data_IF_874886903867
#
_entry.id   IF_874886903867
#
_cell.length_a   1.000
_cell.length_b   1.000
_cell.length_c   1.000
_cell.angle_alpha   90.00
_cell.angle_beta   90.00
_cell.angle_gamma   90.00
#
_symmetry.space_group_name_H-M   'P 1'
#
loop_
_entity.id
_entity.type
_entity.pdbx_description
1 polymer ?
#
# COMPACT_ATOMS: atom_id res chain seq x y z
N UNK A 1 5.42 4.61 -12.94
CA UNK A 1 4.21 3.78 -12.91
C UNK A 1 3.57 4.50 -11.97
N UNK A 2 2.07 4.83 -11.49
CA UNK A 2 1.78 5.90 -11.11
C UNK A 2 1.26 5.18 -9.71
N UNK A 3 1.25 3.68 -9.18
CA UNK A 3 1.46 3.74 -8.11
C UNK A 3 2.91 3.45 -6.99
N UNK A 4 3.84 3.52 -7.87
CA UNK A 4 5.41 3.74 -7.12
C UNK A 4 5.25 5.48 -6.63
N UNK A 5 4.96 6.79 -7.50
CA UNK A 5 4.71 7.80 -6.96
C UNK A 5 3.36 7.79 -5.77
N UNK A 6 2.31 7.41 -6.00
CA UNK A 6 1.43 7.52 -4.55
C UNK A 6 2.23 6.61 -3.28
N UNK A 7 2.65 5.65 -3.87
CA UNK A 7 3.26 4.85 -2.43
C UNK A 7 4.64 5.79 -1.67
N UNK A 8 5.42 5.69 -2.69
CA UNK A 8 6.52 6.77 -2.40
C UNK A 8 6.21 8.16 -1.42
N UNK A 9 4.98 8.90 -1.82
CA UNK A 9 4.48 9.56 -0.82
C UNK A 9 3.61 9.46 0.36
N UNK A 10 3.24 8.28 0.51
CA UNK A 10 2.83 7.94 1.91
C UNK A 10 3.62 7.82 2.74
N UNK A 11 5.00 6.99 2.10
CA UNK A 11 6.30 6.77 3.01
C UNK A 11 6.93 7.89 3.21
N UNK A 12 6.60 8.73 2.27
CA UNK A 12 7.56 10.12 2.63
C UNK A 12 6.86 11.22 3.90
N UNK A 13 5.40 11.00 3.88
CA UNK A 13 4.59 11.25 4.64
C UNK A 13 5.04 11.39 6.32
N UNK A 14 5.77 10.02 6.75
CA UNK A 14 6.38 9.93 7.82
C UNK A 14 8.03 10.08 7.94
N UNK A 15 8.48 10.65 6.54
CA UNK A 15 10.08 10.81 7.22
C UNK A 15 9.65 12.34 7.87
N UNK A 16 8.88 13.41 7.00
CA UNK A 16 8.74 14.73 7.13
C UNK A 16 7.75 15.01 8.36
N UNK A 17 8.06 15.09 9.73
CA UNK A 17 7.67 15.88 10.43
C UNK A 17 7.08 17.72 10.38
N UNK A 18 7.51 17.62 8.84
CA UNK A 18 7.03 19.13 8.22
C UNK A 18 5.34 19.07 7.06
N UNK A 19 4.92 18.02 7.25
CA UNK A 19 4.05 18.14 6.03
C UNK A 19 2.54 18.13 7.09
N UNK A 20 2.57 19.65 7.70
CA UNK A 20 1.24 19.89 8.46
C UNK A 20 0.39 20.40 7.45
N UNK A 21 -0.07 19.10 7.18
CA UNK A 21 -1.79 19.76 6.30
C UNK A 21 -2.66 20.26 6.61
N UNK A 22 -3.15 21.51 6.30
CA UNK A 22 -3.91 22.65 7.02
C UNK A 22 -5.18 21.94 8.01
N UNK A 23 -5.44 22.40 8.75
CA UNK A 23 -6.28 21.52 9.74
C UNK A 23 -7.39 22.01 9.43
N UNK A 24 -8.42 20.56 9.36
CA UNK A 24 -9.57 20.82 8.93
C UNK A 24 -10.42 21.07 9.99
N UNK A 25 -11.90 21.98 9.44
CA UNK A 25 -12.44 22.51 10.75
C UNK A 25 -14.15 21.60 10.92
N UNK A 26 -14.54 21.30 11.44
CA UNK A 26 -15.95 21.03 11.59
C UNK A 26 -16.81 19.75 10.82
N UNK A 27 -17.76 20.10 9.81
CA UNK A 27 -17.99 19.07 8.93
C UNK A 27 -16.84 18.05 8.19
N UNK A 28 -16.11 19.10 7.43
CA UNK A 28 -14.96 18.41 6.57
C UNK A 28 -13.92 17.56 7.13
N UNK A 29 -13.51 17.43 8.74
CA UNK A 29 -12.72 16.94 9.62
C UNK A 29 -13.67 15.83 10.06
N UNK A 30 -15.06 15.98 10.55
CA UNK A 30 -15.72 14.27 10.55
C UNK A 30 -15.82 13.58 9.21
N UNK A 31 -16.68 14.21 8.22
CA UNK A 31 -16.51 13.55 7.23
C UNK A 31 -15.16 12.73 6.69
N UNK A 32 -13.92 13.25 7.06
CA UNK A 32 -12.55 12.80 6.84
C UNK A 32 -12.40 11.41 7.49
N UNK A 33 -12.22 11.80 9.16
CA UNK A 33 -12.37 10.78 10.16
C UNK A 33 -13.39 9.64 9.58
N UNK A 34 -14.80 9.79 9.19
CA UNK A 34 -15.17 8.58 8.55
C UNK A 34 -14.83 7.61 7.97
N UNK A 35 -14.66 8.54 6.62
CA UNK A 35 -13.50 7.82 5.60
C UNK A 35 -12.59 7.06 6.21
N UNK A 36 -11.73 7.63 6.92
CA UNK A 36 -10.46 6.79 7.98
C UNK A 36 -11.04 5.60 8.24
N UNK A 37 -12.05 5.37 9.23
CA UNK A 37 -12.53 4.36 10.07
C UNK A 37 -13.17 3.54 9.01
N UNK A 38 -13.77 4.03 8.03
CA UNK A 38 -14.73 3.22 7.04
C UNK A 38 -13.10 2.65 6.41
N UNK A 39 -12.08 3.11 5.39
CA UNK A 39 -11.39 2.36 4.62
C UNK A 39 -10.39 1.33 5.99
N UNK A 40 -10.42 1.43 7.59
CA UNK A 40 -10.16 0.58 8.20
C UNK A 40 -10.96 -0.77 7.95
N UNK A 41 -12.26 -1.04 7.95
CA UNK A 41 -13.46 -1.87 7.96
C UNK A 41 -13.47 -2.51 6.57
N UNK A 42 -13.18 -1.70 5.22
CA UNK A 42 -13.20 -2.05 4.31
C UNK A 42 -11.74 -2.73 3.76
N UNK A 43 -10.52 -2.78 4.25
CA UNK A 43 -9.18 -3.57 3.80
C UNK A 43 -9.70 -4.55 4.42
N UNK A 44 -9.95 -4.80 5.92
CA UNK A 44 -10.49 -6.16 6.75
C UNK A 44 -11.68 -7.02 5.88
N UNK A 45 -12.31 -6.11 5.73
CA UNK A 45 -13.42 -6.98 4.65
C UNK A 45 -12.60 -8.02 3.09
N UNK A 46 -12.51 -7.32 2.54
CA UNK A 46 -11.61 -7.03 1.23
C UNK A 46 -10.79 -8.14 1.88
N UNK A 47 -9.49 -8.27 2.54
CA UNK A 47 -8.92 -9.71 3.11
C UNK A 47 -9.65 -10.72 3.68
N UNK A 48 -11.00 -10.56 4.48
CA UNK A 48 -11.72 -11.78 4.64
C UNK A 48 -12.45 -12.42 3.17
N UNK A 49 -12.81 -11.75 2.56
CA UNK A 49 -12.71 -12.55 0.60
C UNK A 49 -11.87 -13.04 0.15
N UNK A 50 -10.89 -13.14 0.75
CA UNK A 50 -9.49 -13.33 0.04
C UNK A 50 -9.23 -14.68 0.71
N UNK A 51 -8.89 -14.68 1.98
CA UNK A 51 -8.86 -15.52 2.87
C UNK A 51 -9.97 -16.70 2.67
N UNK A 52 -11.04 -16.69 2.11
CA UNK A 52 -12.35 -17.24 2.25
C UNK A 52 -12.05 -18.06 0.89
N UNK A 53 -11.39 -17.62 0.03
CA UNK A 53 -11.71 -17.65 -1.47
C UNK A 53 -10.59 -18.42 -2.25
N UNK A 54 -8.86 -18.17 -1.62
CA UNK A 54 -8.03 -17.83 -1.99
C UNK A 54 -7.55 -19.77 -2.38
N UNK A 55 -8.27 -20.51 -1.90
CA UNK A 55 -7.96 -22.17 -2.21
C UNK A 55 -9.05 -22.54 -3.32
N UNK A 56 -9.89 -22.03 -4.03
CA UNK A 56 -10.57 -21.83 -4.84
C UNK A 56 -9.76 -21.98 -6.26
N UNK A 57 -10.40 -22.23 -7.49
CA UNK A 57 -9.89 -21.83 -8.67
C UNK A 57 -9.39 -19.95 -9.04
N UNK A 58 -8.11 -19.92 -8.95
CA UNK A 58 -7.79 -18.92 -9.19
C UNK A 58 -7.89 -18.24 -10.61
N UNK A 59 -8.13 -18.74 -11.67
CA UNK A 59 -7.81 -18.56 -13.24
C UNK A 59 -6.74 -17.40 -12.76
N UNK A 60 -5.80 -17.97 -13.16
CA UNK A 60 -4.43 -17.11 -13.62
C UNK A 60 -4.40 -16.50 -14.68
N UNK A 61 -4.13 -15.22 -14.96
CA UNK A 61 -3.56 -14.78 -16.24
C UNK A 61 -2.71 -14.13 -16.16
N UNK A 62 -1.98 -14.09 -17.19
CA UNK A 62 -0.81 -12.67 -17.92
C UNK A 62 -1.43 -11.50 -18.32
N UNK A 63 -0.68 -10.64 -17.62
CA UNK A 63 -1.33 -9.01 -18.03
C UNK A 63 -0.32 -8.42 -19.03
N UNK A 64 1.15 -7.78 -18.54
CA UNK A 64 1.40 -7.30 -19.66
C UNK A 64 3.14 -8.06 -19.82
N UNK A 65 3.50 -8.98 -19.52
CA UNK A 65 4.59 -10.13 -19.04
C UNK A 65 4.24 -11.69 -18.79
N UNK A 66 4.94 -12.41 -18.95
CA UNK A 66 5.14 -13.77 -17.84
C UNK A 66 4.96 -13.85 -16.46
N UNK A 67 5.42 -12.76 -16.33
CA UNK A 67 5.84 -12.75 -14.78
C UNK A 67 4.85 -11.84 -13.81
N UNK A 68 4.06 -10.99 -14.62
CA UNK A 68 2.96 -9.92 -14.60
C UNK A 68 1.60 -10.84 -14.66
N UNK A 69 0.96 -11.13 -13.47
CA UNK A 69 0.04 -11.91 -13.07
C UNK A 69 -1.46 -10.47 -12.69
N UNK A 70 -2.66 -11.67 -13.00
CA UNK A 70 -3.75 -11.29 -12.41
C UNK A 70 -4.74 -12.44 -12.35
N UNK A 71 -5.11 -12.14 -10.88
CA UNK A 71 -5.94 -13.72 -10.63
C UNK A 71 -7.59 -13.41 -10.52
N UNK A 72 -8.89 -13.94 -10.83
CA UNK A 72 -10.14 -14.07 -10.27
C UNK A 72 -10.39 -12.87 -9.26
N UNK A 73 -9.20 -13.46 -8.20
CA UNK A 73 -9.29 -12.65 -6.68
C UNK A 73 -9.02 -11.06 -7.04
N UNK A 74 -7.88 -10.56 -7.67
CA UNK A 74 -7.73 -9.52 -7.88
C UNK A 74 -9.08 -8.35 -8.73
N UNK A 75 -9.83 -9.24 -9.38
CA UNK A 75 -11.00 -8.07 -10.16
C UNK A 75 -12.00 -8.21 -9.10
N UNK A 76 -12.25 -9.70 -8.28
CA UNK A 76 -13.93 -9.43 -7.30
C UNK A 76 -13.48 -8.38 -6.00
N UNK A 77 -12.24 -8.86 -5.57
CA UNK A 77 -11.69 -7.91 -4.76
C UNK A 77 -11.88 -6.49 -5.15
N UNK A 78 -11.15 -6.24 -6.21
CA UNK A 78 -11.17 -4.49 -6.61
C UNK A 78 -13.18 -4.23 -6.97
N UNK A 79 -13.90 -5.21 -7.43
CA UNK A 79 -15.02 -4.99 -7.05
C UNK A 79 -15.51 -4.73 -5.97
N UNK A 80 -15.74 -5.32 -5.16
CA UNK A 80 -16.08 -5.30 -3.78
C UNK A 80 -15.30 -3.96 -3.32
N UNK A 81 -14.54 -3.29 -3.28
CA UNK A 81 -13.39 -2.30 -2.85
C UNK A 81 -14.48 -1.17 -3.72
N UNK A 82 -14.42 -1.12 -4.40
CA UNK A 82 -15.05 -0.35 -5.73
C UNK A 82 -16.55 0.16 -5.67
N UNK A 83 -17.40 -0.76 -4.83
CA UNK A 83 -19.11 -1.11 -5.02
C UNK A 83 -19.11 -0.23 -3.49
N UNK A 84 -18.38 -0.82 -2.56
CA UNK A 84 -18.43 -0.32 -1.00
C UNK A 84 -17.84 1.46 -1.09
N UNK A 85 -16.76 1.77 -1.69
CA UNK A 85 -16.86 2.88 -1.33
C UNK A 85 -17.79 3.73 -2.29
N UNK A 86 -18.31 3.41 -3.42
CA UNK A 86 -19.06 4.39 -4.44
C UNK A 86 -20.44 4.42 -4.09
N UNK A 87 -21.15 2.86 -3.44
CA UNK A 87 -22.23 3.00 -2.28
C UNK A 87 -22.25 4.35 -1.20
N UNK A 88 -21.18 4.57 -0.33
CA UNK A 88 -21.03 5.43 0.21
C UNK A 88 -20.88 7.17 0.16
N UNK A 89 -19.93 7.12 -0.93
CA UNK A 89 -19.35 8.13 -0.91
C UNK A 89 -19.10 8.02 -2.80
N UNK A 90 -20.76 8.10 -3.61
CA UNK A 90 -20.77 8.28 -4.55
C UNK A 90 -20.20 9.35 -5.84
N UNK A 91 -20.11 10.68 -5.14
CA UNK A 91 -19.27 11.82 -5.46
C UNK A 91 -17.50 11.46 -5.47
N UNK A 92 -17.04 10.85 -4.66
CA UNK A 92 -15.66 10.25 -4.64
C UNK A 92 -14.89 9.30 -6.33
N UNK A 93 -13.91 9.80 -6.60
CA UNK A 93 -13.17 8.78 -7.53
C UNK A 93 -12.52 8.01 -7.53
N UNK A 94 -11.88 7.14 -8.41
CA UNK A 94 -11.10 5.86 -8.11
C UNK A 94 -10.19 5.86 -8.63
N UNK A 95 -9.11 5.72 -8.39
CA UNK A 95 -7.92 4.93 -9.40
C UNK A 95 -7.61 4.01 -8.44
N UNK A 96 -7.57 2.41 -9.53
CA UNK A 96 -8.04 1.24 -9.19
C UNK A 96 -6.30 0.54 -9.86
N UNK A 97 -5.79 -0.29 -10.05
CA UNK A 97 -4.56 -1.17 -10.50
C UNK A 97 -5.23 -2.10 -11.56
N UNK A 98 -6.90 -2.39 -11.60
CA UNK A 98 -6.84 -3.29 -12.81
C UNK A 98 -7.99 -2.24 -13.33
N UNK A 99 -7.93 -2.81 -15.03
CA UNK A 99 -8.84 -1.95 -15.84
C UNK A 99 -8.72 -0.62 -15.96
N UNK A 100 -10.07 -0.11 -16.54
CA UNK A 100 -10.05 1.25 -16.55
C UNK A 100 -10.02 2.55 -15.66
N UNK A 101 -10.16 2.35 -14.32
CA UNK A 101 -10.14 3.16 -13.47
C UNK A 101 -8.77 3.78 -13.40
N UNK A 102 -8.71 5.30 -13.80
CA UNK A 102 -7.52 5.73 -13.95
C UNK A 102 -7.68 7.47 -13.09
N UNK A 103 -8.66 7.48 -12.24
CA UNK A 103 -8.99 8.95 -11.94
C UNK A 103 -7.03 9.55 -11.25
N UNK A 104 -6.98 10.93 -12.11
CA UNK A 104 -5.83 11.42 -11.18
C UNK A 104 -6.35 11.61 -9.51
N UNK A 105 -5.29 11.51 -9.21
CA UNK A 105 -5.06 12.04 -7.67
C UNK A 105 -5.06 13.80 -7.18
N UNK A 106 -4.56 14.51 -8.72
CA UNK A 106 -4.27 15.44 -8.71
C UNK A 106 -5.73 16.52 -8.69
N UNK A 107 -6.89 15.85 -8.71
CA UNK A 107 -8.07 16.48 -8.35
C UNK A 107 -9.06 15.92 -7.89
N UNK A 108 -9.63 16.85 -7.04
CA UNK A 108 -10.99 16.07 -6.44
C UNK A 108 -10.68 15.62 -5.09
N UNK A 109 -11.34 14.14 -4.96
CA UNK A 109 -11.70 13.21 -3.95
C UNK A 109 -10.89 11.94 -4.42
N UNK A 110 -10.27 11.97 -4.21
CA UNK A 110 -9.51 10.04 -5.47
C UNK A 110 -9.39 8.81 -4.07
N UNK A 111 -9.59 7.87 -4.24
CA UNK A 111 -9.50 6.66 -3.58
C UNK A 111 -8.63 5.88 -4.84
N UNK A 112 -7.14 5.05 -3.85
CA UNK A 112 -6.20 4.56 -5.13
C UNK A 112 -6.33 2.97 -4.11
N UNK A 113 -6.80 2.44 -4.59
CA UNK A 113 -6.58 0.96 -4.39
C UNK A 113 -5.91 -0.14 -4.93
N UNK A 114 -5.45 -0.93 -4.29
CA UNK A 114 -4.53 -1.88 -5.20
C UNK A 114 -5.55 -3.24 -4.20
N UNK A 115 -6.17 -4.41 -5.33
CA UNK A 115 -6.62 -5.38 -4.18
C UNK A 115 -5.82 -6.34 -4.04
N UNK A 116 -4.64 -6.78 -4.70
CA UNK A 116 -3.95 -7.48 -4.53
C UNK A 116 -2.23 -7.47 -4.40
N UNK A 117 -1.41 -6.46 -3.95
CA UNK A 117 -0.36 -6.06 -3.97
C UNK A 117 0.73 -7.44 -3.62
N UNK A 118 1.22 -8.04 -4.79
CA UNK A 118 2.18 -9.20 -4.75
C UNK A 118 1.39 -10.57 -5.37
N UNK A 119 0.27 -10.24 -6.33
CA UNK A 119 0.23 -11.26 -6.91
C UNK A 119 0.57 -12.43 -7.04
N UNK A 120 1.81 -12.26 -7.69
CA UNK A 120 3.18 -13.69 -7.87
C UNK A 120 3.46 -14.42 -6.39
N UNK A 121 3.39 -14.06 -5.27
CA UNK A 121 3.65 -14.31 -3.88
C UNK A 121 1.97 -15.05 -3.78
N UNK A 122 0.81 -14.45 -3.91
CA UNK A 122 -0.74 -14.71 -4.02
C UNK A 122 -0.85 -15.85 -4.54
N UNK A 123 -0.05 -16.24 -5.50
CA UNK A 123 0.03 -17.48 -6.34
C UNK A 123 0.86 -18.03 -6.10
N UNK A 124 1.77 -17.98 -6.05
CA UNK A 124 2.75 -19.26 -5.72
C UNK A 124 3.17 -19.75 -4.33
N UNK A 125 2.72 -18.59 -3.39
CA UNK A 125 2.88 -19.23 -2.03
C UNK A 125 1.75 -18.82 -0.97
N UNK A 126 0.80 -17.91 -1.52
CA UNK A 126 -0.15 -17.40 -0.37
C UNK A 126 0.19 -16.61 0.18
N UNK A 127 1.08 -16.00 0.62
CA UNK A 127 1.83 -15.49 1.87
C UNK A 127 2.54 -14.33 1.43
N UNK A 128 2.95 -13.12 1.87
CA UNK A 128 3.67 -12.09 1.54
C UNK A 128 3.17 -11.13 0.47
N UNK A 129 1.60 -11.07 0.47
CA UNK A 129 0.98 -9.89 -0.14
C UNK A 129 -0.56 -9.51 1.08
N UNK A 130 -0.76 -8.32 0.29
CA UNK A 130 -1.71 -7.17 0.94
C UNK A 130 -2.74 -6.19 0.14
N UNK A 131 -3.92 -5.90 0.77
CA UNK A 131 -4.84 -4.87 0.35
C UNK A 131 -4.45 -3.42 0.54
N UNK A 132 -4.28 -3.13 -0.20
CA UNK A 132 -3.87 -1.25 0.08
C UNK A 132 -4.63 -0.70 -0.43
N UNK A 133 -5.17 0.68 0.56
CA UNK A 133 -6.12 1.80 0.55
C UNK A 133 -5.69 2.73 0.66
N UNK A 134 -5.55 3.81 -0.21
CA UNK A 134 -5.45 4.90 -0.10
C UNK A 134 -6.58 6.05 -0.37
N UNK A 135 -6.27 7.37 0.42
CA UNK A 135 -7.52 8.37 -0.16
C UNK A 135 -6.64 9.46 0.08
N UNK A 136 -6.93 10.42 -1.14
CA UNK A 136 -6.37 11.43 -1.40
C UNK A 136 -7.15 12.71 -1.92
N UNK A 137 -7.34 14.36 -1.64
CA UNK A 137 -7.70 15.37 -2.06
C UNK A 137 -7.06 16.30 -2.57
N UNK A 138 -7.15 16.53 -3.87
CA UNK A 138 -6.83 17.41 -4.52
C UNK A 138 -5.04 17.45 -4.63
N UNK A 139 -4.71 16.32 -5.10
CA UNK A 139 -2.89 16.01 -4.86
C UNK A 139 -2.59 15.92 -3.42
N UNK A 140 -2.84 15.58 -2.35
CA UNK A 140 -2.68 15.65 -1.05
C UNK A 140 -2.90 14.25 -0.54
N UNK A 141 -2.17 13.45 -0.33
CA UNK A 141 -2.41 12.08 0.50
C UNK A 141 -2.82 12.29 1.83
N UNK A 142 -4.43 12.15 2.28
CA UNK A 142 -5.28 12.31 3.48
C UNK A 142 -4.64 11.10 4.72
N UNK A 143 -4.65 10.10 3.87
CA UNK A 143 -4.67 8.43 4.93
C UNK A 143 -4.38 7.52 3.91
N UNK A 144 -3.33 6.37 4.21
CA UNK A 144 -3.05 4.77 3.62
C UNK A 144 -3.50 3.92 4.72
N UNK A 145 -3.48 2.85 3.73
CA UNK A 145 -3.51 1.16 4.42
C UNK A 145 -3.01 0.83 3.88
N UNK A 146 -2.54 -0.47 4.79
CA UNK A 146 -1.52 -1.81 4.56
C UNK A 146 -2.34 -2.75 4.97
N UNK A 147 -3.05 -3.65 4.21
CA UNK A 147 -3.27 -4.77 5.24
C UNK A 147 -3.10 -6.12 4.79
N UNK A 148 -1.77 -6.57 5.17
CA UNK A 148 -0.77 -7.77 5.45
C UNK A 148 -2.26 -9.55 5.84
N UNK A 149 -2.52 -9.26 4.39
CA UNK A 149 -4.09 -10.43 4.87
C UNK A 149 -3.71 -11.68 5.74
N UNK A 150 -2.50 -12.49 5.41
CA UNK A 150 -1.90 -13.99 6.42
C UNK A 150 -1.85 -13.25 7.00
N UNK A 151 -1.07 -12.29 8.02
CA UNK A 151 -0.91 -12.15 9.35
C UNK A 151 -1.87 -11.01 9.96
N UNK A 152 -2.98 -10.86 9.59
CA UNK A 152 -4.51 -9.54 9.62
C UNK A 152 -3.50 -8.45 10.38
N UNK A 153 -2.47 -8.26 9.94
CA UNK A 153 -1.78 -6.87 10.61
C UNK A 153 -2.31 -5.81 9.16
N UNK A 154 -3.29 -4.64 10.32
CA UNK A 154 -3.19 -3.33 9.21
C UNK A 154 -2.33 -2.21 9.99
N UNK A 155 -1.50 -1.62 8.62
CA UNK A 155 -0.61 -0.60 8.95
C UNK A 155 -1.56 0.53 8.57
N UNK A 156 -1.94 1.77 9.18
CA UNK A 156 -2.43 2.79 8.68
C UNK A 156 -1.50 4.31 8.98
N UNK A 157 -2.01 5.17 8.16
CA UNK A 157 -2.11 6.21 9.11
C UNK A 157 -1.48 7.33 7.70
N UNK A 158 -1.15 8.56 7.88
CA UNK A 158 -0.73 9.60 6.67
C UNK A 158 -1.70 10.73 7.28
N UNK A 159 -1.10 12.15 6.85
CA UNK A 159 -1.65 13.19 6.62
C UNK A 159 -1.95 13.78 8.67
N UNK A 160 -3.09 13.69 8.82
CA UNK A 160 -3.64 14.23 10.56
C UNK A 160 -3.19 13.01 11.47
N UNK A 161 -3.59 11.55 11.10
CA UNK A 161 -3.82 10.45 11.66
C UNK A 161 -2.17 9.50 11.95
N UNK A 162 -1.95 9.47 12.96
CA UNK A 162 -0.50 8.76 13.37
C UNK A 162 -0.30 7.44 13.13
N UNK A 163 0.55 7.27 12.58
CA UNK A 163 0.96 5.32 12.12
C UNK A 163 1.02 4.72 13.19
N UNK A 164 0.18 3.77 12.89
CA UNK A 164 -0.55 2.83 13.52
C UNK A 164 -0.20 1.50 12.47
N UNK A 165 0.02 0.12 13.87
CA UNK A 165 -0.32 -1.10 13.48
C UNK A 165 -1.21 -1.76 14.30
N UNK A 166 -2.20 -2.33 13.56
CA UNK A 166 -3.60 -2.48 14.37
C UNK A 166 -4.05 -1.80 15.59
N UNK A 167 -4.04 -0.23 15.34
CA UNK A 167 -4.56 0.70 16.10
C UNK A 167 -3.21 1.23 17.51
N UNK A 168 -2.23 0.54 17.39
CA UNK A 168 -0.83 0.18 17.98
C UNK A 168 -0.77 1.84 17.53
N UNK A 169 0.12 2.91 18.07
CA UNK A 169 0.86 3.42 17.39
C UNK A 169 2.43 2.99 17.25
N UNK A 170 3.00 3.53 16.22
CA UNK A 170 4.47 2.81 15.84
C UNK A 170 5.79 3.51 16.28
N UNK A 171 6.59 2.74 16.77
CA UNK A 171 7.53 3.96 17.30
C UNK A 171 7.70 4.39 16.43
N UNK A 172 8.57 6.02 16.30
CA UNK A 172 9.36 6.66 15.73
C UNK A 172 10.91 6.02 15.17
N UNK A 173 10.88 6.28 13.88
CA UNK A 173 11.91 5.78 13.17
C UNK A 173 13.83 6.20 14.31
N UNK A 174 14.60 5.52 14.48
CA UNK A 174 15.53 5.46 14.95
C UNK A 174 16.94 5.43 14.04
N UNK A 175 17.59 6.19 13.75
CA UNK A 175 18.65 6.47 13.07
C UNK A 175 20.09 5.67 13.97
N UNK A 176 20.78 4.89 12.93
CA UNK A 176 21.91 3.79 13.41
C UNK A 176 22.53 3.68 12.10
N UNK A 177 23.90 3.35 12.41
CA UNK A 177 25.11 3.55 11.39
C UNK A 177 24.56 2.52 9.91
N UNK A 178 24.68 2.91 9.09
CA UNK A 178 23.72 2.56 7.34
C UNK A 178 24.38 0.66 7.31
N UNK A 179 25.52 0.56 7.12
CA UNK A 179 25.31 -1.08 7.95
C UNK A 179 25.34 -1.91 8.86
N UNK A 180 24.26 -1.29 9.87
CA UNK A 180 23.51 -1.88 10.53
C UNK A 180 21.80 -1.82 10.44
N UNK A 181 21.34 -1.40 9.08
CA UNK A 181 20.36 -2.00 8.03
C UNK A 181 20.01 -2.53 7.34
N UNK A 182 19.10 -3.12 6.90
CA UNK A 182 18.44 -4.05 6.24
C UNK A 182 17.65 -3.67 4.82
N UNK A 183 17.99 -3.61 3.34
CA UNK A 183 16.70 -2.42 3.02
C UNK A 183 16.08 -3.81 2.12
N UNK A 184 15.17 -3.45 1.46
CA UNK A 184 14.40 -3.98 0.06
C UNK A 184 14.29 -3.44 -1.08
N UNK A 185 14.91 -4.44 -1.89
CA UNK A 185 14.88 -4.05 -3.68
C UNK A 185 14.18 -4.58 -4.23
N UNK A 186 13.89 -4.25 -5.78
CA UNK A 186 14.20 -5.36 -6.96
C UNK A 186 14.73 -6.35 -7.40
N UNK A 187 14.90 -7.20 -7.73
CA UNK A 187 15.72 -8.25 -8.29
C UNK A 187 16.24 -7.91 -9.63
N UNK A 188 15.26 -7.26 -10.65
CA UNK A 188 16.23 -6.67 -11.79
C UNK A 188 16.90 -5.28 -11.38
N UNK A 189 16.61 -4.66 -10.65
CA UNK A 189 17.26 -3.31 -10.22
C UNK A 189 18.70 -4.00 -9.38
N UNK A 190 18.50 -5.35 -9.00
CA UNK A 190 20.19 -5.15 -8.40
C UNK A 190 20.60 -5.99 -9.57
N UNK A 191 20.17 -6.77 -10.51
CA UNK A 191 20.92 -7.28 -11.68
C UNK A 191 21.86 -5.93 -12.35
N UNK A 192 21.20 -5.39 -12.46
CA UNK A 192 21.00 -3.62 -13.68
C UNK A 192 22.00 -2.84 -12.75
N UNK A 193 22.26 -2.88 -11.20
CA UNK A 193 22.84 -2.16 -10.67
C UNK A 193 22.10 -0.30 -10.96
N UNK A 194 20.44 -0.92 -11.65
CA UNK A 194 19.77 0.37 -11.46
C UNK A 194 19.89 1.29 -10.35
N UNK A 195 20.19 2.75 -10.65
CA UNK A 195 19.64 3.72 -9.19
C UNK A 195 21.13 3.20 -8.46
N UNK A 196 22.02 2.37 -8.41
CA UNK A 196 23.29 1.93 -7.32
C UNK A 196 22.87 0.89 -7.04
N UNK A 197 21.86 0.48 -6.75
CA UNK A 197 21.32 -0.72 -5.65
C UNK A 197 22.08 -1.68 -5.48
N UNK A 198 22.70 -2.08 -5.98
CA UNK A 198 24.33 -3.24 -6.20
C UNK A 198 25.30 -2.69 -5.23
N UNK A 199 25.82 -1.58 -5.61
CA UNK A 199 26.61 -0.67 -4.83
C UNK A 199 26.23 -0.56 -3.14
N UNK A 200 24.64 0.22 -3.19
CA UNK A 200 24.25 0.25 -2.04
C UNK A 200 24.19 -1.14 -1.17
N UNK A 201 23.87 -2.10 -2.19
CA UNK A 201 23.51 -3.75 -1.33
C UNK A 201 25.13 -3.99 -0.23
N UNK A 202 25.99 -3.93 -0.55
CA UNK A 202 27.61 -3.83 -0.08
C UNK A 202 27.71 -2.74 1.23
N UNK A 203 26.90 -1.58 1.36
CA UNK A 203 27.38 -0.39 2.51
C UNK A 203 25.56 -1.06 3.83
N UNK A 204 24.81 -2.03 3.25
CA UNK A 204 23.63 -2.16 4.28
C UNK A 204 24.41 -3.56 4.99
N UNK A 205 23.48 -3.82 6.41
CA UNK A 205 23.48 -5.34 6.57
C UNK A 205 22.89 -6.42 5.51
N UNK A 206 22.20 -5.69 4.76
CA UNK A 206 21.84 -6.55 3.81
C UNK A 206 20.85 -6.30 2.96
N UNK A 207 20.54 -7.33 2.02
CA UNK A 207 19.21 -6.89 1.08
C UNK A 207 17.81 -8.03 1.06
N UNK A 208 17.05 -7.28 1.03
CA UNK A 208 15.44 -8.47 0.99
C UNK A 208 14.75 -8.03 -0.05
N UNK A 209 14.60 -8.97 -0.81
CA UNK A 209 13.04 -9.12 -1.82
C UNK A 209 11.89 -9.75 -1.28
N UNK A 210 11.11 -8.71 -1.45
CA UNK A 210 9.98 -9.45 -0.99
C UNK A 210 8.60 -9.77 -1.52
N UNK A 211 8.98 -9.00 -3.29
CA UNK A 211 8.34 -9.70 -4.52
C UNK A 211 6.71 -8.24 -4.14
N UNK A 212 6.57 -7.99 -3.47
CA UNK A 212 5.35 -6.78 -2.29
C UNK A 212 6.15 -6.05 -2.04
N UNK A 213 5.16 -4.23 -2.94
CA UNK A 213 5.87 -3.41 -2.50
C UNK A 213 5.32 -3.01 -0.93
N UNK A 214 4.08 -3.24 -0.95
CA UNK A 214 3.00 -3.17 0.53
C UNK A 214 4.09 -3.93 1.70
N UNK A 215 4.55 -5.51 1.21
CA UNK A 215 5.17 -5.97 2.30
C UNK A 215 6.10 -5.08 3.20
N UNK A 216 6.99 -4.73 2.18
CA UNK A 216 8.07 -3.96 2.12
C UNK A 216 8.21 -2.69 3.16
N UNK A 217 6.91 -1.97 2.30
CA UNK A 217 6.66 -0.39 3.04
C UNK A 217 5.96 -1.01 4.65
N UNK A 218 5.21 -2.19 4.72
CA UNK A 218 4.87 -2.63 6.42
C UNK A 218 6.05 -2.73 7.21
N UNK A 219 7.53 -3.42 6.62
CA UNK A 219 8.71 -3.52 7.31
C UNK A 219 9.34 -2.20 7.75
N UNK A 220 9.33 -1.39 6.23
CA UNK A 220 9.78 -0.11 6.74
C UNK A 220 9.05 0.43 7.86
N UNK A 221 7.75 0.66 7.51
CA UNK A 221 6.94 1.22 9.08
C UNK A 221 7.15 0.98 10.03
N UNK A 222 7.32 -0.62 10.33
CA UNK A 222 7.49 -1.16 11.61
C UNK A 222 8.97 -1.35 12.01
N UNK A 223 10.17 -0.64 11.22
CA UNK A 223 11.15 -0.15 11.47
C UNK A 223 11.80 -1.36 11.23
N UNK A 224 12.23 -2.23 10.54
CA UNK A 224 12.73 -3.59 10.00
C UNK A 224 13.38 -3.41 8.91
N UNK A 225 13.24 -2.31 8.09
CA UNK A 225 14.02 -1.97 6.46
C UNK A 225 14.14 -0.96 6.77
N UNK A 226 15.26 0.07 6.43
CA UNK A 226 15.77 1.25 6.34
C UNK A 226 14.49 1.67 4.92
N UNK A 227 14.67 0.99 3.99
CA UNK A 227 13.81 1.67 2.81
C UNK A 227 13.68 0.61 1.36
N UNK A 228 13.35 1.03 0.86
CA UNK A 228 12.51 0.27 -0.58
C UNK A 228 12.80 1.01 -1.68
N UNK A 229 13.83 0.19 -2.74
CA UNK A 229 14.13 0.48 -3.81
C UNK A 229 13.35 -0.37 -5.14
#
# INVERSE_FOLDING_TARGET
>A
NVWDENLKQLVAIRFTEQYRLPRKKGKERFLLESKFEFAKELVKKAGQYILDHMQEDLRVETKSSPTDLVTRLDKEVQELLVGEILSRYPDDKICAEEGCLRASVQEGKVWVIDPIDGTNNFVAQQEDFAVMVAYFENGQGQFGLIYDVVKGDCYHGGGKFPVCRNDKPLAPFKAKPLGDFLIAGNSGMLETNEWGLADLSRAVLGVRVYGSAAISFAKILSGRLLTYV
#
